data_IF_154468988498
#
_entry.id   IF_154468988498
#
_cell.length_a   1.000
_cell.length_b   1.000
_cell.length_c   1.000
_cell.angle_alpha   90.00
_cell.angle_beta   90.00
_cell.angle_gamma   90.00
#
_symmetry.space_group_name_H-M   'P 1'
#
loop_
_entity.id
_entity.type
_entity.pdbx_description
1 polymer ?
#
# COMPACT_ATOMS: atom_id res chain seq x y z
N UNK A 1 3.35 5.43 46.01
CA UNK A 1 3.55 5.71 44.38
C UNK A 1 4.55 5.05 43.88
N UNK A 2 3.93 4.24 43.05
CA UNK A 2 4.92 3.19 41.96
C UNK A 2 5.86 4.02 41.02
N UNK A 3 6.94 3.34 40.67
CA UNK A 3 7.98 4.49 40.50
C UNK A 3 7.79 4.63 38.94
N UNK A 4 7.04 4.25 38.12
CA UNK A 4 7.48 3.98 36.90
C UNK A 4 5.89 4.00 35.74
N UNK A 5 5.52 5.39 35.41
CA UNK A 5 4.56 5.88 34.24
C UNK A 5 4.32 4.45 33.32
N UNK A 6 5.55 4.09 32.98
CA UNK A 6 5.32 2.42 32.15
C UNK A 6 4.73 1.74 32.63
N UNK A 7 4.88 1.53 33.72
CA UNK A 7 4.25 0.27 34.23
C UNK A 7 2.53 0.06 34.45
N UNK A 8 2.23 1.37 35.11
CA UNK A 8 0.88 1.82 35.37
C UNK A 8 -0.09 1.96 33.57
N UNK A 9 0.72 2.37 32.51
CA UNK A 9 0.05 2.62 31.13
C UNK A 9 0.05 1.14 30.63
N UNK A 10 1.19 0.11 31.09
CA UNK A 10 0.77 -1.45 30.93
C UNK A 10 0.02 -2.07 31.45
N UNK A 11 -0.51 -1.65 32.93
CA UNK A 11 -1.68 -2.32 33.64
C UNK A 11 -2.83 -1.91 32.94
N UNK A 12 -3.51 -0.62 32.54
CA UNK A 12 -4.45 -0.37 32.41
C UNK A 12 -4.39 -0.08 30.70
N UNK A 13 -3.53 0.35 29.69
CA UNK A 13 -3.74 0.65 28.56
C UNK A 13 -2.85 -0.52 27.10
N UNK A 14 -2.64 -1.64 27.68
CA UNK A 14 -2.47 -2.95 27.08
C UNK A 14 -3.36 -3.06 26.42
N UNK A 15 -4.53 -3.12 25.85
CA UNK A 15 -5.49 -3.52 25.48
C UNK A 15 -5.43 -2.28 24.02
N UNK A 16 -5.84 -1.35 24.14
CA UNK A 16 -5.38 -0.11 23.51
C UNK A 16 -3.99 -0.11 22.58
N UNK A 17 -3.02 -0.43 23.20
CA UNK A 17 -1.52 -0.17 22.36
C UNK A 17 -1.40 -1.48 21.55
N UNK A 18 -2.08 -2.80 21.79
CA UNK A 18 -2.21 -3.59 21.15
C UNK A 18 -2.96 -3.39 19.96
N UNK A 19 -4.25 -2.69 19.94
CA UNK A 19 -5.30 -2.00 19.09
C UNK A 19 -4.36 -1.12 18.01
N UNK A 20 -4.14 -0.31 19.18
CA UNK A 20 -3.14 0.71 18.50
C UNK A 20 -1.99 0.31 17.40
N UNK A 21 -1.23 -1.11 17.95
CA UNK A 21 -0.27 -1.27 16.92
C UNK A 21 -1.00 -2.70 15.92
N UNK A 22 -1.69 -3.34 16.02
CA UNK A 22 -2.47 -3.75 14.93
C UNK A 22 -3.24 -3.02 14.03
N UNK A 23 -3.37 -1.65 14.33
CA UNK A 23 -4.19 -0.68 13.43
C UNK A 23 -2.40 -0.05 12.60
N UNK A 24 -1.40 -0.09 13.40
CA UNK A 24 0.11 0.38 12.39
C UNK A 24 0.52 -0.50 11.62
N UNK A 25 0.14 -1.78 12.09
CA UNK A 25 0.70 -2.70 11.58
C UNK A 25 0.02 -3.29 10.43
N UNK A 26 -1.02 -2.85 10.10
CA UNK A 26 -2.25 -2.69 9.02
C UNK A 26 -2.32 -1.94 8.24
N UNK A 27 -1.19 -0.55 8.38
CA UNK A 27 -1.31 0.95 7.79
C UNK A 27 0.04 0.47 6.50
N UNK A 28 0.90 -0.44 7.43
CA UNK A 28 2.71 -0.57 6.87
C UNK A 28 2.00 -1.09 5.58
N UNK A 29 1.20 -2.02 4.78
CA UNK A 29 1.17 -2.75 3.73
C UNK A 29 0.61 -1.48 2.67
N UNK A 30 -0.65 -1.07 3.57
CA UNK A 30 -1.38 0.52 2.68
C UNK A 30 -0.03 1.37 2.35
N UNK A 31 1.12 1.87 3.76
CA UNK A 31 2.07 2.81 2.98
C UNK A 31 3.28 2.23 1.75
N UNK A 32 2.95 1.02 1.78
CA UNK A 32 4.53 -0.06 1.54
C UNK A 32 3.54 -0.07 -0.40
N UNK A 33 1.98 -0.17 -0.57
CA UNK A 33 1.25 0.19 -1.73
C UNK A 33 1.43 1.59 -2.32
N UNK A 34 1.18 2.26 -1.36
CA UNK A 34 1.17 3.77 -2.10
C UNK A 34 2.58 4.24 -2.31
N UNK A 35 3.80 3.77 -2.33
CA UNK A 35 5.42 4.04 -2.52
C UNK A 35 5.59 2.82 -3.81
N UNK A 36 5.05 2.18 -4.17
CA UNK A 36 5.19 0.82 -5.06
C UNK A 36 4.29 1.10 -6.36
N UNK A 37 3.23 1.51 -6.22
CA UNK A 37 2.19 2.08 -6.96
C UNK A 37 3.04 3.10 -7.75
N UNK A 38 3.60 4.44 -7.44
CA UNK A 38 4.00 5.14 -7.91
C UNK A 38 5.39 4.68 -9.05
N UNK A 39 5.78 3.81 -8.54
CA UNK A 39 7.00 3.21 -9.19
C UNK A 39 6.48 2.14 -10.87
N UNK A 40 5.13 1.81 -10.48
CA UNK A 40 4.72 0.75 -11.50
C UNK A 40 4.59 1.34 -12.23
N UNK A 41 3.87 2.62 -11.99
CA UNK A 41 2.82 3.88 -12.69
C UNK A 41 4.23 4.03 -13.88
N UNK A 42 5.44 4.43 -13.52
CA UNK A 42 6.40 5.01 -14.16
C UNK A 42 7.12 3.90 -14.77
N UNK A 43 7.41 2.82 -14.26
CA UNK A 43 8.34 1.77 -15.15
C UNK A 43 7.69 1.10 -15.75
N UNK A 44 6.45 0.34 -15.53
CA UNK A 44 5.78 -0.43 -16.70
C UNK A 44 4.64 0.63 -17.41
N UNK A 45 3.69 1.16 -16.98
CA UNK A 45 3.02 1.84 -17.68
C UNK A 45 3.37 2.65 -18.62
N UNK A 46 4.06 4.12 -18.08
CA UNK A 46 5.04 5.06 -18.98
C UNK A 46 6.24 4.80 -19.40
N UNK A 47 7.09 4.19 -18.68
CA UNK A 47 8.66 3.74 -18.96
C UNK A 47 8.99 2.69 -19.92
N UNK A 48 7.88 2.01 -20.26
CA UNK A 48 7.71 0.86 -21.26
C UNK A 48 7.91 1.73 -22.75
N UNK A 49 8.71 2.48 -23.30
CA UNK A 49 9.04 3.02 -24.55
C UNK A 49 9.11 2.30 -25.39
N UNK A 50 8.13 1.03 -25.93
CA UNK A 50 8.26 0.28 -26.79
C UNK A 50 8.99 -1.05 -26.90
N UNK A 51 9.18 -1.65 -25.27
CA UNK A 51 10.03 -2.85 -25.13
C UNK A 51 9.11 -3.63 -24.34
N UNK A 52 7.88 -3.51 -23.50
CA UNK A 52 6.84 -4.04 -22.91
C UNK A 52 6.49 -4.89 -24.09
N UNK A 53 6.16 -6.21 -23.88
CA UNK A 53 5.11 -6.81 -24.56
C UNK A 53 3.69 -6.62 -23.39
N UNK A 54 3.40 -5.54 -24.57
CA UNK A 54 1.66 -5.61 -24.01
C UNK A 54 1.21 -5.87 -25.86
N UNK A 55 0.22 -6.61 -24.95
CA UNK A 55 -1.01 -7.21 -24.31
C UNK A 55 -0.61 -7.63 -23.03
N UNK A 56 -0.39 -6.99 -21.60
CA UNK A 56 -0.85 -7.97 -20.77
C UNK A 56 -1.52 -8.62 -20.31
N UNK A 57 -1.28 -10.12 -19.93
CA UNK A 57 -2.48 -10.96 -20.06
C UNK A 57 -2.71 -11.09 -18.83
N UNK A 58 -3.86 -10.17 -17.69
CA UNK A 58 -3.91 -9.99 -16.71
C UNK A 58 -5.39 -10.84 -16.29
N UNK A 59 -5.36 -12.17 -15.73
CA UNK A 59 -6.96 -12.83 -15.44
C UNK A 59 -7.31 -12.98 -16.59
N UNK A 60 -6.65 -13.33 -17.66
CA UNK A 60 -7.77 -13.60 -18.89
C UNK A 60 -8.28 -12.41 -19.56
N UNK A 61 -7.95 -11.21 -19.19
CA UNK A 61 -8.14 -9.65 -20.11
C UNK A 61 -6.64 -9.36 -20.61
N UNK A 62 -7.14 -8.99 -22.00
CA UNK A 62 -5.55 -8.09 -22.70
C UNK A 62 -6.34 -6.60 -21.98
N UNK A 63 -4.99 -5.95 -21.04
CA UNK A 63 -4.91 -4.72 -21.01
C UNK A 63 -3.94 -4.14 -21.68
N UNK A 64 -4.56 -3.13 -22.48
CA UNK A 64 -3.48 -2.27 -23.40
C UNK A 64 -3.00 -1.08 -22.50
N UNK A 65 -1.52 -0.11 -22.71
CA UNK A 65 -1.11 0.31 -21.97
C UNK A 65 -1.60 1.41 -20.95
N UNK A 66 -2.82 1.82 -21.79
CA UNK A 66 -3.39 2.84 -21.50
C UNK A 66 -4.70 2.32 -20.37
N UNK A 67 -5.18 1.42 -20.28
CA UNK A 67 -5.72 0.39 -19.40
C UNK A 67 -5.29 0.34 -18.39
N UNK A 68 -4.16 -0.05 -18.15
CA UNK A 68 -3.43 -0.70 -17.30
C UNK A 68 -2.78 0.64 -16.62
N UNK A 69 -2.65 1.90 -17.10
CA UNK A 69 -2.50 3.00 -16.46
C UNK A 69 -3.68 3.90 -15.92
N UNK A 70 -4.88 3.61 -15.96
CA UNK A 70 -6.05 3.86 -15.33
C UNK A 70 -6.46 3.30 -14.20
N UNK A 71 -5.94 1.61 -14.33
CA UNK A 71 -6.58 0.67 -13.13
C UNK A 71 -5.35 1.30 -12.27
N UNK A 72 -4.19 1.37 -12.56
CA UNK A 72 -3.65 1.58 -11.34
C UNK A 72 -3.19 3.13 -10.84
N UNK A 73 -3.84 3.81 -11.69
CA UNK A 73 -3.86 5.66 -11.56
C UNK A 73 -5.26 5.44 -10.32
N UNK A 74 -6.48 5.00 -10.83
CA UNK A 74 -7.60 4.85 -10.54
C UNK A 74 -7.01 4.17 -8.52
N UNK A 75 -6.89 2.95 -8.73
CA UNK A 75 -6.37 2.26 -7.43
C UNK A 75 -5.35 3.32 -6.42
N UNK A 76 -4.53 3.46 -6.93
CA UNK A 76 -3.49 4.53 -6.09
C UNK A 76 -4.32 5.94 -5.51
N UNK A 77 -5.19 6.43 -6.25
CA UNK A 77 -6.11 7.21 -5.71
C UNK A 77 -7.36 6.85 -4.79
N UNK A 78 -7.87 6.00 -5.08
CA UNK A 78 -8.28 5.25 -4.10
C UNK A 78 -7.82 4.99 -2.73
N UNK A 79 -6.49 5.00 -2.63
CA UNK A 79 -5.27 4.46 -1.25
C UNK A 79 -4.88 5.75 -1.01
N UNK A 80 -5.26 6.93 -1.66
CA UNK A 80 -4.62 8.25 -0.87
C UNK A 80 -5.81 9.22 -0.43
#
# INVERSE_FOLDING_TARGET
MEPTIYRFIFRHSKREQIVLLIMTALSFPFLYYSLDLPKKIINEALGAKGKAAFPTNWLGFEFDQLEYLWTLSGVFLALV
#
